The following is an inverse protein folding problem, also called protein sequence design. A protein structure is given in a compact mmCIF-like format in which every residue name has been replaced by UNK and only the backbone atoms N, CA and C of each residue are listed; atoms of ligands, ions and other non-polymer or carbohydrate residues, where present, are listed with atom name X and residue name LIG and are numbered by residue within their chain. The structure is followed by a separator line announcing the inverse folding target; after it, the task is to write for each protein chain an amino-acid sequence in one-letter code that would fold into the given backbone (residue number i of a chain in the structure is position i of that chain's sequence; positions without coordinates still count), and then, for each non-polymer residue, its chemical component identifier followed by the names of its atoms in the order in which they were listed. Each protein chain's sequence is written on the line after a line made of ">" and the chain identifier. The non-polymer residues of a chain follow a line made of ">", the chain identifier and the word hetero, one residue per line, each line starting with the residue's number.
data_IF_993315350602
#
_entry.id   IF_993315350602
#
_cell.length_a   1.000
_cell.length_b   1.000
_cell.length_c   1.000
_cell.angle_alpha   90.00
_cell.angle_beta   90.00
_cell.angle_gamma   90.00
#
_symmetry.space_group_name_H-M   'P 1'
#
loop_
_entity.id
_entity.type
_entity.pdbx_description
1 polymer ?
#
# COMPACT_ATOMS: atom_id res chain seq x y z
N UNK A 1 1.21 19.28 14.46
CA UNK A 1 2.31 18.16 14.16
C UNK A 1 2.33 16.95 14.02
N UNK A 2 1.50 16.29 13.52
CA UNK A 2 1.03 14.90 13.12
C UNK A 2 1.28 14.88 11.27
N UNK A 3 2.33 15.45 10.26
CA UNK A 3 2.28 15.06 9.04
C UNK A 3 3.60 14.21 8.60
N UNK A 4 4.27 13.62 9.23
CA UNK A 4 5.72 12.62 8.95
C UNK A 4 4.91 11.23 9.01
N UNK A 5 4.19 10.88 9.39
CA UNK A 5 3.46 9.32 9.63
C UNK A 5 2.88 8.90 8.40
N UNK A 6 1.83 9.82 7.62
CA UNK A 6 1.38 9.33 6.31
C UNK A 6 2.24 9.19 5.27
N UNK A 7 3.23 10.21 5.36
CA UNK A 7 4.63 9.96 4.37
C UNK A 7 5.46 8.83 4.41
N UNK A 8 5.68 8.67 5.76
CA UNK A 8 6.65 7.49 5.73
C UNK A 8 6.02 5.88 5.81
N UNK A 9 4.86 5.83 6.40
CA UNK A 9 3.47 5.22 5.74
C UNK A 9 3.61 4.38 4.05
N UNK A 10 3.11 5.66 3.69
CA UNK A 10 3.43 5.16 1.75
C UNK A 10 5.17 4.78 1.43
N UNK A 11 5.81 5.23 1.86
CA UNK A 11 7.44 4.55 1.55
C UNK A 11 7.82 3.26 1.73
N UNK A 12 6.82 2.81 3.12
CA UNK A 12 7.10 1.73 3.80
C UNK A 12 5.76 1.13 2.63
N UNK A 13 4.91 1.13 2.48
CA UNK A 13 4.11 0.76 1.72
C UNK A 13 4.35 -0.01 0.58
N UNK A 14 5.38 1.02 -0.60
CA UNK A 14 5.68 1.34 -1.58
C UNK A 14 7.11 -0.15 -1.18
N UNK A 15 7.88 0.07 -0.14
CA UNK A 15 8.91 -0.52 0.17
C UNK A 15 8.73 -2.36 -0.12
N UNK A 16 7.21 -2.43 0.57
CA UNK A 16 6.74 -3.62 0.93
C UNK A 16 6.12 -4.21 -0.14
N UNK A 17 5.69 -3.26 -1.34
CA UNK A 17 5.22 -3.81 -2.36
C UNK A 17 6.21 -4.29 -3.46
N UNK A 18 7.66 -3.49 -3.25
CA UNK A 18 9.03 -4.02 -4.41
C UNK A 18 8.92 -5.44 -3.96
N UNK A 19 8.67 -6.07 -2.80
CA UNK A 19 8.71 -7.47 -2.87
C UNK A 19 7.69 -8.79 -3.44
N UNK A 20 6.65 -7.54 -4.20
CA UNK A 20 5.51 -8.24 -4.88
C UNK A 20 4.06 -7.85 -4.02
N UNK A 21 2.83 -8.93 -4.69
CA UNK A 21 1.97 -8.42 -4.60
C UNK A 21 1.49 -8.41 -2.87
N UNK A 22 0.55 -7.84 -2.23
CA UNK A 22 0.40 -8.00 -0.90
C UNK A 22 -1.21 -7.42 -1.01
N UNK A 23 -1.84 -8.01 0.06
CA UNK A 23 -3.04 -7.80 0.46
C UNK A 23 -2.94 -6.38 1.46
N UNK A 24 -4.20 -5.36 1.08
CA UNK A 24 -3.91 -4.45 2.50
C UNK A 24 -4.12 -4.80 3.84
N UNK A 25 -4.64 -5.77 4.36
CA UNK A 25 -4.29 -6.82 5.32
C UNK A 25 -3.35 -7.03 5.85
N UNK A 26 -2.71 -7.99 4.79
CA UNK A 26 -1.25 -8.30 5.26
C UNK A 26 -0.09 -6.65 5.53
N UNK A 27 0.04 -6.16 4.75
CA UNK A 27 0.71 -4.40 4.73
C UNK A 27 -0.16 -3.87 5.76
N UNK A 28 -1.35 -3.98 6.48
CA UNK A 28 -1.44 -3.12 7.73
C UNK A 28 -0.82 -4.26 8.87
N UNK A 29 -0.70 -5.35 8.87
CA UNK A 29 -0.14 -6.41 9.91
C UNK A 29 1.42 -5.99 9.89
N UNK A 30 2.19 -6.49 9.03
CA UNK A 30 3.37 -5.99 8.57
C UNK A 30 3.81 -4.58 8.94
N UNK A 31 3.09 -3.67 8.57
CA UNK A 31 3.78 -2.43 9.07
C UNK A 31 2.63 -2.31 10.20
N UNK A 32 2.21 -2.62 11.35
CA UNK A 32 1.74 -2.67 12.48
C UNK A 32 0.90 -1.12 12.55
N UNK A 33 -0.30 -1.29 11.41
CA UNK A 33 -0.69 0.41 11.05
C UNK A 33 -2.28 -0.33 10.74
N UNK A 34 -2.91 0.84 10.94
CA UNK A 34 -4.70 0.55 11.17
C UNK A 34 -4.97 0.18 9.54
N UNK A 35 -5.96 -0.82 9.47
CA UNK A 35 -6.00 -1.06 8.01
C UNK A 35 -6.53 -0.03 7.52
N UNK A 36 -7.40 1.18 8.30
CA UNK A 36 -8.12 2.42 7.48
C UNK A 36 -7.31 3.45 7.02
N UNK A 37 -5.68 3.66 7.46
CA UNK A 37 -4.40 4.19 7.01
C UNK A 37 -4.19 3.54 5.61
N UNK A 38 -3.84 2.31 6.18
CA UNK A 38 -3.47 1.68 5.01
C UNK A 38 -4.62 1.32 3.38
N UNK A 39 -5.63 1.53 4.10
CA UNK A 39 -6.45 1.66 2.94
C UNK A 39 -6.59 2.98 1.95
N UNK A 40 -5.88 4.17 2.55
CA UNK A 40 -6.03 5.67 2.77
C UNK A 40 -4.96 5.89 1.92
N UNK A 41 -3.52 5.22 2.24
CA UNK A 41 -2.70 5.73 2.03
C UNK A 41 -2.41 4.85 0.33
N UNK A 42 -2.67 3.25 -0.07
CA UNK A 42 -2.43 2.70 -0.95
C UNK A 42 -3.63 3.43 -1.84
N UNK A 43 -4.96 3.99 -1.71
CA UNK A 43 -6.03 4.55 -2.18
C UNK A 43 -5.79 6.17 -3.72
N UNK A 44 -4.84 7.03 -2.00
CA UNK A 44 -3.83 8.13 -2.19
C UNK A 44 -2.31 6.92 -3.69
N UNK A 45 -1.99 6.49 -3.25
CA UNK A 45 -1.13 5.73 -4.34
C UNK A 45 -1.14 5.53 -5.71
N UNK A 46 -2.94 4.63 -5.49
CA UNK A 46 -3.44 4.14 -6.38
C UNK A 46 -3.58 5.36 -7.77
N UNK A 47 -4.45 6.76 -7.12
CA UNK A 47 -4.92 7.70 -7.79
C UNK A 47 -3.54 8.48 -8.20
N UNK A 48 -2.45 8.91 -7.57
CA UNK A 48 -0.92 9.13 -8.07
C UNK A 48 -0.40 7.88 -8.90
N UNK A 49 -1.04 6.85 -9.50
CA UNK A 49 -0.63 5.78 -10.65
C UNK A 49 0.90 5.36 -10.08
N UNK A 50 1.19 4.94 -8.66
CA UNK A 50 2.27 4.13 -7.98
C UNK A 50 1.99 2.82 -7.94
N UNK A 51 0.46 2.78 -7.51
CA UNK A 51 0.20 1.30 -7.37
C UNK A 51 -0.97 0.72 -8.08
N UNK A 52 -0.85 -0.36 -8.18
CA UNK A 52 -2.30 -0.96 -8.97
C UNK A 52 -2.99 -2.45 -8.13
N UNK A 53 -4.30 -2.17 -8.14
CA UNK A 53 -4.96 -3.63 -7.53
C UNK A 53 -5.41 -4.16 -9.03
N UNK A 54 -4.68 -5.92 -7.95
CA UNK A 54 -5.30 -7.00 -8.72
C UNK A 54 -6.20 -7.75 -8.15
N UNK A 55 -7.08 -7.98 -9.31
CA UNK A 55 -7.92 -8.42 -8.58
C UNK A 55 -7.72 -10.22 -9.15
N UNK A 56 -7.40 -10.92 -8.76
CA UNK A 56 -7.01 -12.64 -8.01
C UNK A 56 -8.02 -13.33 -7.73
N UNK A 57 -9.08 -13.01 -7.62
CA UNK A 57 -10.18 -13.41 -6.94
C UNK A 57 -10.11 -13.32 -5.35
N UNK A 58 -9.07 -12.42 -5.12
CA UNK A 58 -9.09 -11.22 -4.02
C UNK A 58 -8.59 -9.93 -4.30
N UNK A 59 -8.67 -8.74 -4.04
CA UNK A 59 -8.12 -7.55 -3.39
C UNK A 59 -6.63 -7.47 -3.66
N UNK A 60 -5.74 -8.08 -4.43
CA UNK A 60 -4.53 -7.41 -4.04
C UNK A 60 -4.02 -6.06 -4.70
N UNK A 61 -2.83 -5.40 -3.69
CA UNK A 61 -2.19 -4.26 -4.02
C UNK A 61 -0.32 -4.61 -4.63
N UNK A 62 -0.32 -4.19 -5.79
CA UNK A 62 1.00 -4.22 -6.49
C UNK A 62 1.94 -2.61 -6.82
N UNK A 63 2.93 -2.69 -6.88
CA UNK A 63 3.22 -1.57 -7.35
C UNK A 63 3.15 -1.40 -8.97
N UNK A 64 2.67 -0.46 -9.67
CA UNK A 64 2.65 -0.16 -11.08
C UNK A 64 4.08 -0.44 -11.94
N UNK A 65 4.19 -0.85 -12.79
CA UNK A 65 4.97 -1.35 -13.14
C UNK A 65 5.97 -2.47 -13.02
N UNK A 66 5.70 -3.26 -12.04
CA UNK A 66 6.40 -4.37 -11.30
C UNK A 66 5.76 -5.48 -12.30
N UNK A 67 6.04 -5.64 -13.33
CA UNK A 67 5.42 -6.59 -14.21
C UNK A 67 6.43 -7.89 -14.65
#
# INVERSE_FOLDING_TARGET
>A
MTEPAQEELKQRILEYLKKGKAKSRDIATALNVKKSEVDQAVKELALEDQVEFLYLGTSYVTLKGNY
#
